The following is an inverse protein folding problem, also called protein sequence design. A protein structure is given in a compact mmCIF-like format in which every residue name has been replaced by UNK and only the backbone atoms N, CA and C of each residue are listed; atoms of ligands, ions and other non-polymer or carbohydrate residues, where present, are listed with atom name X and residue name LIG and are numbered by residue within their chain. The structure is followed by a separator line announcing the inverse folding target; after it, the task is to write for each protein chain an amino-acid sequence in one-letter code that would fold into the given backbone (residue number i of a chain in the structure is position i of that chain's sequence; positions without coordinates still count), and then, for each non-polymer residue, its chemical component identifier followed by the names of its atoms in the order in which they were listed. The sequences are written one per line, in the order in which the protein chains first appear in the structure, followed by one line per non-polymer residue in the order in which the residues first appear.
data_IF_441303748281
#
_entry.id   IF_441303748281
#
_cell.length_a   1.000
_cell.length_b   1.000
_cell.length_c   1.000
_cell.angle_alpha   90.00
_cell.angle_beta   90.00
_cell.angle_gamma   90.00
#
_symmetry.space_group_name_H-M   'P 1'
#
loop_
_entity.id
_entity.type
_entity.pdbx_description
1 polymer ?
#
# COMPACT_ATOMS: atom_id res chain seq x y z
N UNK A 1 25.41 -4.16 22.02
CA UNK A 1 23.89 -3.48 22.67
C UNK A 1 23.32 -2.88 20.99
N UNK A 2 22.16 -3.21 21.01
CA UNK A 2 21.82 -2.98 20.03
C UNK A 2 20.85 -1.40 19.75
N UNK A 3 21.30 -0.64 19.02
CA UNK A 3 20.48 0.94 18.89
C UNK A 3 19.78 0.77 17.62
N UNK A 4 18.71 1.30 18.23
CA UNK A 4 17.62 1.56 17.08
C UNK A 4 17.32 2.97 16.39
N UNK A 5 17.69 3.30 15.32
CA UNK A 5 17.91 4.50 14.56
C UNK A 5 16.68 4.53 13.41
N UNK A 6 15.74 5.32 13.02
CA UNK A 6 15.12 6.02 12.26
C UNK A 6 15.97 6.56 10.65
N UNK A 7 15.24 5.37 9.67
CA UNK A 7 16.02 6.06 8.30
C UNK A 7 14.29 7.06 8.17
N UNK A 8 14.96 8.36 7.59
CA UNK A 8 14.33 9.38 7.08
C UNK A 8 14.22 9.50 5.30
N UNK A 9 13.48 8.04 5.09
CA UNK A 9 13.68 8.52 3.40
C UNK A 9 12.30 8.53 3.06
N UNK A 10 11.80 9.61 1.80
CA UNK A 10 10.88 9.95 1.51
C UNK A 10 10.44 8.67 0.45
N UNK A 11 8.93 8.41 0.98
CA UNK A 11 8.33 7.24 0.17
C UNK A 11 6.76 8.20 -0.64
N UNK A 12 6.62 7.02 -1.51
CA UNK A 12 5.30 7.74 -2.04
C UNK A 12 4.00 6.94 -1.68
N UNK A 13 2.87 7.48 -1.76
CA UNK A 13 1.92 6.60 -1.48
C UNK A 13 0.38 7.62 -1.67
N UNK A 14 -0.18 6.79 -1.88
CA UNK A 14 -2.15 7.25 -2.47
C UNK A 14 -3.18 6.87 -1.24
N UNK A 15 -3.67 7.84 -1.24
CA UNK A 15 -4.91 7.29 -0.48
C UNK A 15 -5.82 6.63 -1.60
N UNK A 16 -6.41 5.28 -0.84
CA UNK A 16 -7.72 4.53 -1.38
C UNK A 16 -8.76 5.47 -1.63
N UNK A 17 -9.23 5.65 -2.98
CA UNK A 17 -10.76 6.11 -3.09
C UNK A 17 -12.04 5.39 -3.37
N UNK A 18 -11.14 4.39 -3.83
CA UNK A 18 -12.48 3.49 -4.58
C UNK A 18 -12.97 3.42 -5.55
N UNK A 19 -12.39 4.30 -6.16
CA UNK A 19 -12.87 4.50 -7.87
C UNK A 19 -12.24 3.19 -8.70
N UNK A 20 -12.37 2.89 -9.81
CA UNK A 20 -11.98 1.93 -11.00
C UNK A 20 -10.95 2.26 -11.12
N UNK A 21 -10.22 3.75 -11.25
CA UNK A 21 -8.88 3.90 -11.69
C UNK A 21 -7.60 3.46 -10.91
N UNK A 22 -8.16 3.79 -9.10
CA UNK A 22 -7.10 3.14 -8.74
C UNK A 22 -7.33 1.72 -8.52
N UNK A 23 -8.31 1.05 -8.62
CA UNK A 23 -8.78 -0.58 -8.78
C UNK A 23 -8.19 -1.21 -10.01
N UNK A 24 -7.94 -0.63 -11.09
CA UNK A 24 -7.23 -0.81 -11.94
C UNK A 24 -5.55 -0.89 -11.88
N UNK A 25 -5.13 0.31 -11.35
CA UNK A 25 -3.82 0.83 -11.14
C UNK A 25 -2.95 -0.56 -10.19
N UNK A 26 -3.76 -0.68 -9.55
CA UNK A 26 -3.51 -1.81 -8.31
C UNK A 26 -4.03 -2.72 -7.97
N UNK A 27 -4.35 -3.36 -9.06
CA UNK A 27 -5.25 -5.15 -9.16
C UNK A 27 -6.36 -5.10 -8.05
N UNK A 28 -7.15 -4.27 -7.55
CA UNK A 28 -8.34 -4.22 -6.43
C UNK A 28 -9.62 -5.04 -7.07
N UNK A 29 -10.09 -5.44 -6.26
CA UNK A 29 -11.22 -6.17 -6.48
C UNK A 29 -12.18 -5.23 -5.47
N UNK A 30 -13.55 -5.35 -5.72
CA UNK A 30 -14.50 -5.12 -5.26
C UNK A 30 -15.01 -5.97 -4.90
N UNK A 31 -14.90 -6.76 -3.93
CA UNK A 31 -15.70 -8.27 -2.93
C UNK A 31 -17.49 -8.12 -3.39
N UNK A 32 -18.21 -6.81 -3.64
CA UNK A 32 -19.12 -6.41 -3.40
C UNK A 32 -20.03 -6.45 -2.28
N UNK A 33 -19.47 -6.43 -1.11
CA UNK A 33 -20.13 -6.36 0.12
C UNK A 33 -19.65 -5.34 0.77
N UNK A 34 -20.45 -4.00 0.43
CA UNK A 34 -20.21 -2.42 0.99
C UNK A 34 -18.92 -2.06 0.49
N UNK A 35 -18.66 -1.33 1.94
CA UNK A 35 -16.99 -0.52 1.36
C UNK A 35 -15.99 -1.70 2.14
N UNK A 36 -16.43 -3.07 1.02
CA UNK A 36 -15.04 -3.93 0.85
C UNK A 36 -14.34 -4.20 0.05
N UNK A 37 -12.69 -4.07 -0.21
CA UNK A 37 -12.48 -4.41 -1.66
C UNK A 37 -11.18 -5.11 -1.29
N UNK A 38 -10.47 -6.13 -1.81
CA UNK A 38 -9.37 -6.80 -1.76
C UNK A 38 -8.16 -6.37 -2.95
N UNK A 39 -7.27 -6.12 -2.41
CA UNK A 39 -5.73 -5.52 -2.72
C UNK A 39 -5.07 -7.70 -2.87
N UNK A 40 -5.03 -7.40 -3.97
CA UNK A 40 -4.58 -8.74 -4.36
C UNK A 40 -2.83 -8.76 -4.46
N UNK A 41 -2.23 -9.16 -3.82
CA UNK A 41 -0.97 -9.56 -3.93
C UNK A 41 -0.02 -10.64 -3.12
N UNK A 42 0.70 -11.36 -4.73
CA UNK A 42 0.88 -12.72 -4.72
C UNK A 42 0.09 -13.35 -4.19
N UNK A 43 0.07 -14.38 -3.73
CA UNK A 43 -1.16 -15.67 -3.27
C UNK A 43 -2.33 -15.28 -2.14
N UNK A 44 -1.75 -13.80 -1.49
CA UNK A 44 -2.51 -13.14 -0.87
C UNK A 44 -3.60 -12.10 -1.08
N UNK A 45 -4.31 -12.54 -0.44
CA UNK A 45 -5.94 -11.32 -0.18
C UNK A 45 -6.14 -10.75 0.60
N UNK A 46 -5.55 -8.85 0.76
CA UNK A 46 -5.37 -8.35 1.92
C UNK A 46 -6.74 -7.48 2.06
N UNK A 47 -7.34 -7.24 3.07
CA UNK A 47 -8.29 -6.27 3.11
C UNK A 47 -8.10 -4.93 2.88
N UNK A 48 -8.80 -4.23 2.21
CA UNK A 48 -9.03 -2.65 2.27
C UNK A 48 -9.92 -2.10 2.07
N UNK A 49 -9.80 -0.94 2.64
CA UNK A 49 -11.32 -0.23 2.74
C UNK A 49 -10.74 1.13 2.32
N UNK A 50 -11.77 1.80 1.86
CA UNK A 50 -11.94 3.49 1.54
C UNK A 50 -10.94 4.48 2.67
N UNK A 51 -10.25 5.61 2.25
CA UNK A 51 -9.28 6.01 3.02
C UNK A 51 -7.87 5.27 3.92
N UNK A 52 -7.67 4.02 2.98
CA UNK A 52 -6.66 3.47 3.44
C UNK A 52 -5.50 3.79 2.49
N UNK A 53 -4.02 3.15 2.69
CA UNK A 53 -2.90 4.07 2.18
C UNK A 53 -2.58 2.77 1.51
N UNK A 54 -2.12 3.40 0.62
CA UNK A 54 -1.16 2.29 -0.68
C UNK A 54 -0.18 2.21 -0.77
N UNK A 55 0.81 1.87 0.18
CA UNK A 55 2.87 2.74 -0.05
C UNK A 55 3.38 2.30 -1.23
N UNK A 56 4.03 2.75 -1.38
CA UNK A 56 5.41 2.16 -2.72
C UNK A 56 6.56 1.85 -1.68
N UNK A 57 6.76 0.70 -1.86
CA UNK A 57 7.97 -0.23 -1.38
C UNK A 57 8.85 0.06 -1.90
N UNK A 58 8.85 0.21 -3.00
CA UNK A 58 10.05 0.55 -4.04
C UNK A 58 9.83 -1.09 -4.79
N UNK A 59 11.21 -1.08 -5.85
CA UNK A 59 11.02 -2.15 -6.89
C UNK A 59 11.97 -3.34 -5.80
N UNK A 60 11.11 -4.57 -6.31
CA UNK A 60 11.92 -6.02 -5.76
C UNK A 60 12.13 -6.65 -7.40
N UNK A 61 13.29 -7.14 -7.30
CA UNK A 61 13.66 -8.18 -8.52
C UNK A 61 13.56 -9.61 -7.99
N UNK A 62 12.75 -10.68 -8.66
CA UNK A 62 12.73 -11.86 -8.51
C UNK A 62 12.68 -12.54 -9.49
N UNK A 63 14.36 -13.70 -9.97
CA UNK A 63 13.89 -14.24 -10.82
C UNK A 63 14.30 -13.47 -12.40
N UNK A 64 15.21 -12.18 -12.28
CA UNK A 64 15.38 -11.51 -12.97
C UNK A 64 14.92 -10.41 -13.68
N UNK A 65 13.18 -10.91 -12.59
CA UNK A 65 11.73 -9.79 -13.30
C UNK A 65 11.87 -9.04 -11.75
N UNK A 66 11.71 -7.55 -12.36
CA UNK A 66 11.43 -6.29 -11.64
C UNK A 66 10.46 -5.53 -11.48
N UNK A 67 9.30 -5.78 -10.39
CA UNK A 67 8.17 -5.41 -10.07
C UNK A 67 8.54 -4.43 -9.03
N UNK A 68 7.37 -3.53 -8.94
CA UNK A 68 7.15 -2.57 -7.91
C UNK A 68 6.44 -3.02 -6.80
N UNK A 69 7.14 -2.83 -5.47
CA UNK A 69 6.43 -3.76 -4.63
C UNK A 69 5.47 -2.44 -3.80
N UNK A 70 4.01 -2.99 -3.25
CA UNK A 70 3.02 -2.05 -2.95
C UNK A 70 2.37 -2.96 -1.39
N UNK A 71 2.29 -1.84 -0.60
CA UNK A 71 1.86 -2.24 0.55
C UNK A 71 0.22 -1.71 0.83
N UNK A 72 -0.62 -2.55 1.47
CA UNK A 72 -1.58 -1.64 2.43
C UNK A 72 -1.59 -1.15 3.76
N UNK A 73 -2.00 -0.08 4.40
CA UNK A 73 -1.91 0.55 5.61
C UNK A 73 -3.36 1.39 6.23
N UNK A 74 -3.74 0.69 7.20
CA UNK A 74 -4.99 1.66 7.60
C UNK A 74 -4.56 3.05 8.00
N UNK A 75 -4.98 3.90 7.62
CA UNK A 75 -5.01 5.75 7.90
C UNK A 75 -4.44 5.79 9.20
N UNK A 76 -4.74 5.29 10.23
CA UNK A 76 -4.51 5.23 11.47
C UNK A 76 -2.78 5.22 11.85
N UNK A 77 -2.33 3.70 11.57
CA UNK A 77 -1.24 3.47 11.12
C UNK A 77 -0.05 4.14 10.13
N UNK A 78 -0.81 4.46 9.31
CA UNK A 78 -0.11 5.24 8.31
C UNK A 78 0.55 6.79 8.73
N UNK A 79 -0.46 7.95 9.75
CA UNK A 79 -0.24 8.41 9.86
C UNK A 79 0.78 8.77 11.70
N UNK A 80 0.48 7.72 12.10
CA UNK A 80 0.89 7.18 13.15
C UNK A 80 2.92 6.83 12.53
N UNK A 81 3.28 6.45 11.28
CA UNK A 81 4.21 5.99 10.59
C UNK A 81 4.89 7.38 9.92
N UNK A 82 4.37 8.36 8.90
CA UNK A 82 5.14 8.79 7.99
C UNK A 82 4.33 10.04 8.42
N UNK A 83 5.03 11.21 8.03
CA UNK A 83 4.64 12.15 7.99
C UNK A 83 5.02 12.89 6.66
N UNK A 84 3.85 13.71 6.18
CA UNK A 84 3.89 14.78 5.05
C UNK A 84 5.45 15.23 4.75
N UNK A 85 5.79 15.36 3.33
CA UNK A 85 7.28 16.25 3.47
C UNK A 85 6.92 16.64 2.25
N UNK A 86 6.11 17.38 1.66
CA UNK A 86 6.16 18.43 0.90
C UNK A 86 5.89 19.88 0.62
#
# INVERSE_FOLDING_TARGET
MLHKYTKITAIEAEQFDGSDEMMNKYCITDDGWGETFTFRKDNNCLPLKRGWWIINLGNMTVFDVTFTDWRTMSDEKFRRTYKRCD
#
